data_IF_937849529614
#
_entry.id   IF_937849529614
#
_cell.length_a   1.000
_cell.length_b   1.000
_cell.length_c   1.000
_cell.angle_alpha   90.00
_cell.angle_beta   90.00
_cell.angle_gamma   90.00
#
_symmetry.space_group_name_H-M   'P 1'
#
loop_
_entity.id
_entity.type
_entity.pdbx_description
1 polymer ?
#
# COMPACT_ATOMS: atom_id res chain seq x y z
N UNK A 1 10.99 13.56 0.97
CA UNK A 1 11.65 12.18 1.55
C UNK A 1 12.05 11.00 0.96
N UNK A 2 13.08 10.30 1.23
CA UNK A 2 13.47 8.88 0.79
C UNK A 2 12.63 7.96 1.46
N UNK A 3 12.24 8.24 2.69
CA UNK A 3 11.22 7.09 3.45
C UNK A 3 9.90 7.61 2.66
N UNK A 4 9.13 7.71 2.18
CA UNK A 4 8.26 7.74 0.79
C UNK A 4 8.56 7.13 0.04
N UNK A 5 9.34 7.18 -0.71
CA UNK A 5 9.79 6.32 -1.71
C UNK A 5 10.05 4.55 -1.60
N UNK A 6 10.41 4.45 -0.15
CA UNK A 6 10.92 3.13 0.35
C UNK A 6 9.58 2.43 0.62
N UNK A 7 9.17 3.77 1.10
CA UNK A 7 7.96 3.07 1.94
C UNK A 7 6.89 2.46 0.84
N UNK A 8 6.81 3.39 -0.15
CA UNK A 8 5.99 2.66 -1.73
C UNK A 8 6.27 1.86 -2.12
N UNK A 9 7.88 1.15 -2.21
CA UNK A 9 8.49 0.23 -3.33
C UNK A 9 8.34 -0.64 -2.39
N UNK A 10 7.90 -0.94 -1.03
CA UNK A 10 7.92 -2.21 0.00
C UNK A 10 6.39 -2.45 -0.23
N UNK A 11 5.57 -1.16 -0.23
CA UNK A 11 4.40 -1.80 -0.08
C UNK A 11 3.71 -2.02 -1.88
N UNK A 12 4.62 -1.84 -2.59
CA UNK A 12 4.19 -2.74 -4.33
C UNK A 12 5.19 -3.78 -4.01
N UNK A 13 5.87 -4.32 -3.85
CA UNK A 13 6.15 -5.02 -3.76
C UNK A 13 5.36 -6.54 -3.04
N UNK A 14 5.37 -6.49 -1.65
CA UNK A 14 4.05 -6.80 -1.23
C UNK A 14 2.77 -6.90 -1.78
N UNK A 15 2.25 -6.30 -2.02
CA UNK A 15 0.98 -6.29 -3.29
C UNK A 15 1.40 -6.97 -4.07
N UNK A 16 2.46 -7.15 -5.00
CA UNK A 16 2.82 -7.80 -6.06
C UNK A 16 2.88 -9.33 -5.65
N UNK A 17 2.92 -10.07 -4.52
CA UNK A 17 2.99 -11.11 -4.11
C UNK A 17 1.27 -12.21 -3.91
N UNK A 18 0.88 -11.11 -4.08
CA UNK A 18 -0.83 -12.18 -3.99
C UNK A 18 -1.50 -11.72 -4.96
N UNK A 19 -2.39 -12.38 -5.79
CA UNK A 19 -3.00 -12.53 -6.73
C UNK A 19 -4.54 -12.28 -6.89
N UNK A 20 -4.63 -10.85 -6.91
CA UNK A 20 -5.31 -9.70 -6.35
C UNK A 20 -5.38 -8.42 -7.11
N UNK A 21 -6.61 -7.70 -7.38
CA UNK A 21 -6.69 -6.36 -7.95
C UNK A 21 -6.88 -5.67 -7.01
N UNK A 22 -5.58 -4.82 -5.95
CA UNK A 22 -5.36 -3.86 -4.95
C UNK A 22 -5.28 -2.88 -5.71
N UNK A 23 -6.17 -1.94 -4.65
CA UNK A 23 -6.47 -0.34 -5.32
C UNK A 23 -6.33 -0.11 -3.22
N UNK A 24 -5.55 1.22 -3.18
CA UNK A 24 -5.78 2.44 -2.27
C UNK A 24 -5.87 3.51 -2.59
N UNK A 25 -6.95 4.41 -1.75
CA UNK A 25 -7.30 5.59 -1.21
C UNK A 25 -7.51 6.04 -0.53
N UNK A 26 -7.12 7.63 -0.92
CA UNK A 26 -7.06 8.64 0.41
C UNK A 26 -7.68 9.60 -0.11
N UNK A 27 -8.29 10.30 0.52
CA UNK A 27 -8.84 11.83 0.40
C UNK A 27 -9.82 11.64 -1.30
N UNK A 28 -10.11 10.95 -1.04
CA UNK A 28 -10.84 10.78 -2.41
C UNK A 28 -10.36 10.36 -3.82
N UNK A 29 -9.16 10.08 -3.74
CA UNK A 29 -8.11 9.08 -4.69
C UNK A 29 -7.57 7.86 -4.81
N UNK A 30 -8.05 7.40 -5.83
CA UNK A 30 -7.55 6.03 -6.01
C UNK A 30 -6.81 5.98 -6.87
N UNK A 31 -5.95 4.76 -6.10
CA UNK A 31 -4.33 4.48 -7.56
C UNK A 31 -4.09 3.08 -6.97
N UNK A 32 -3.91 2.29 -8.10
CA UNK A 32 -3.39 0.56 -7.95
C UNK A 32 -2.25 0.56 -6.49
N UNK A 33 -2.52 -0.56 -6.55
CA UNK A 33 -1.44 -0.82 -5.37
C UNK A 33 -0.11 -1.03 -5.71
N UNK A 34 0.18 -1.37 -7.21
CA UNK A 34 1.34 -1.85 -8.00
C UNK A 34 1.94 -0.38 -8.86
N UNK A 35 1.20 0.59 -8.17
CA UNK A 35 2.02 2.11 -8.60
C UNK A 35 2.46 2.40 -7.79
N UNK A 36 3.90 2.67 -8.12
CA UNK A 36 4.87 3.59 -7.06
C UNK A 36 4.19 4.95 -6.78
N UNK A 37 4.21 5.45 -8.50
CA UNK A 37 3.97 6.60 -8.58
C UNK A 37 2.86 7.50 -7.97
N UNK A 38 1.84 6.13 -8.19
CA UNK A 38 0.49 6.35 -7.59
C UNK A 38 0.52 6.70 -5.89
N UNK A 39 1.35 5.73 -5.37
CA UNK A 39 1.34 5.58 -4.14
C UNK A 39 2.16 6.81 -3.72
N UNK A 40 3.29 7.28 -4.18
CA UNK A 40 3.76 8.70 -3.88
C UNK A 40 3.25 9.91 -3.99
N UNK A 41 1.97 9.82 -4.82
CA UNK A 41 0.91 10.88 -4.91
C UNK A 41 0.22 11.01 -3.99
N UNK A 42 -0.12 10.15 -3.25
CA UNK A 42 -1.33 9.72 -2.05
C UNK A 42 -0.54 9.99 -0.69
N UNK A 43 0.76 9.58 -1.04
CA UNK A 43 1.28 10.31 0.35
C UNK A 43 1.53 8.61 1.62
N UNK A 44 1.72 7.83 0.88
CA UNK A 44 1.14 6.37 1.47
C UNK A 44 2.27 6.38 2.69
N UNK A 45 3.48 6.44 2.33
CA UNK A 45 4.39 6.50 3.47
C UNK A 45 4.27 6.53 4.60
N UNK A 46 3.20 7.72 5.32
CA UNK A 46 2.29 8.04 6.42
C UNK A 46 1.19 6.78 6.64
N UNK A 47 1.02 6.45 6.03
CA UNK A 47 -0.01 4.87 6.29
C UNK A 47 -1.45 5.73 6.88
N UNK A 48 -1.67 7.41 7.39
CA UNK A 48 -2.49 7.67 7.71
C UNK A 48 -3.57 7.92 6.97
N UNK A 49 -5.29 7.48 6.85
CA UNK A 49 -6.32 7.57 5.96
C UNK A 49 -6.13 6.77 5.18
N UNK A 50 -5.13 5.63 4.81
CA UNK A 50 -5.57 4.83 3.81
C UNK A 50 -6.72 3.75 3.66
N UNK A 51 -7.57 3.57 2.79
CA UNK A 51 -8.02 2.49 3.14
C UNK A 51 -7.64 1.52 1.92
N UNK A 52 -7.75 0.19 2.04
CA UNK A 52 -7.28 -0.76 1.48
C UNK A 52 -7.89 -1.77 0.92
N UNK A 53 -8.53 -1.93 -0.84
CA UNK A 53 -9.45 -2.82 -1.00
C UNK A 53 -9.14 -3.23 -2.26
N UNK A 54 -9.44 -5.02 -1.95
CA UNK A 54 -8.52 -6.02 -2.83
C UNK A 54 -10.18 -6.63 -3.58
N UNK A 55 -10.01 -7.30 -4.73
CA UNK A 55 -10.34 -8.37 -5.44
C UNK A 55 -9.64 -9.21 -6.25
N UNK A 56 -10.16 -10.44 -5.33
CA UNK A 56 -9.58 -11.83 -6.58
C UNK A 56 -9.37 -12.48 -5.49
N UNK A 57 -8.21 -13.51 -6.29
CA UNK A 57 -8.09 -15.19 -5.24
C UNK A 57 -7.59 -14.81 -3.55
N UNK A 58 -6.73 -14.01 -3.62
CA UNK A 58 -6.28 -13.47 -2.20
C UNK A 58 -6.56 -12.55 -2.05
N UNK A 59 -7.46 -11.63 -2.34
CA UNK A 59 -8.03 -10.53 -1.51
C UNK A 59 -8.14 -9.98 -0.04
N UNK A 60 -8.47 -10.97 0.48
CA UNK A 60 -8.30 -10.72 1.80
C UNK A 60 -7.16 -10.90 2.32
N UNK A 61 -6.19 -12.05 2.13
CA UNK A 61 -4.75 -12.13 2.40
C UNK A 61 -4.25 -10.93 1.97
N UNK A 62 -4.26 -10.34 0.93
CA UNK A 62 -3.51 -9.39 -0.01
C UNK A 62 -4.10 -8.06 1.09
N UNK A 63 -5.11 -7.49 1.51
CA UNK A 63 -5.99 -6.99 2.73
C UNK A 63 -5.18 -6.87 4.08
N UNK A 64 -5.17 -8.35 4.17
CA UNK A 64 -4.01 -8.08 5.87
C UNK A 64 -3.04 -7.97 5.86
N UNK A 65 -2.29 -8.49 5.01
CA UNK A 65 -0.52 -8.22 4.90
C UNK A 65 -0.20 -6.88 4.41
N UNK A 66 -1.37 -6.04 3.57
CA UNK A 66 -0.91 -4.91 3.88
C UNK A 66 -1.13 -3.75 4.64
N UNK A 67 -2.43 -4.03 5.34
CA UNK A 67 -2.67 -3.41 6.61
C UNK A 67 -1.76 -3.64 7.95
N UNK A 68 -1.30 -4.80 7.66
CA UNK A 68 -0.12 -4.99 8.81
C UNK A 68 1.47 -4.58 8.69
N UNK A 69 1.56 -4.25 7.31
CA UNK A 69 2.85 -3.45 6.62
C UNK A 69 2.85 -1.88 6.70
N UNK A 70 1.44 -1.68 6.61
CA UNK A 70 1.17 0.11 7.29
C UNK A 70 1.23 0.51 9.01
N UNK A 71 0.68 -0.88 9.19
CA UNK A 71 0.70 -0.72 10.77
C UNK A 71 1.83 -0.73 11.64
N UNK A 72 3.12 -1.38 11.01
CA UNK A 72 4.15 -1.48 11.17
C UNK A 72 5.43 -0.15 10.67
N UNK A 73 4.64 0.83 10.23
CA UNK A 73 5.42 1.72 9.48
C UNK A 73 5.95 0.92 8.62
N UNK A 74 5.83 0.01 7.77
CA UNK A 74 6.65 -0.51 6.76
C UNK A 74 8.36 -0.83 6.91
N UNK A 75 7.81 -1.28 8.42
CA UNK A 75 9.43 -1.52 9.03
C UNK A 75 10.97 -0.40 9.10
N UNK A 76 10.29 0.94 9.05
CA UNK A 76 10.87 2.01 9.35
C UNK A 76 11.11 2.31 10.63
N UNK A 77 12.46 2.30 11.50
CA UNK A 77 12.37 2.99 12.58
C UNK A 77 12.04 4.75 12.48
N UNK A 78 11.25 4.80 12.79
CA UNK A 78 10.98 6.32 12.78
C UNK A 78 11.46 6.81 12.78
#
# INVERSE_FOLDING_TARGET
>A
RGLHARASAKFVKLASEFEADIRVTRDGVTVNALSIMGLLTLGAGNGCGLSIAAEGPDAEAAVAALRDLVARRFDEDQ
#
